data_IF_223687368261
#
_entry.id   IF_223687368261
#
_cell.length_a   1.000
_cell.length_b   1.000
_cell.length_c   1.000
_cell.angle_alpha   90.00
_cell.angle_beta   90.00
_cell.angle_gamma   90.00
#
_symmetry.space_group_name_H-M   'P 1'
#
loop_
_entity.id
_entity.type
_entity.pdbx_description
1 polymer ?
#
# COMPACT_ATOMS: atom_id res chain seq x y z
N UNK A 1 -7.09 -20.20 -59.14
CA UNK A 1 -5.62 -20.76 -58.24
C UNK A 1 -6.17 -21.12 -57.22
N UNK A 2 -6.31 -21.81 -56.07
CA UNK A 2 -6.51 -22.53 -54.99
C UNK A 2 -5.38 -22.34 -54.05
N UNK A 3 -5.66 -21.58 -52.59
CA UNK A 3 -4.76 -21.80 -52.03
C UNK A 3 -4.74 -22.74 -50.86
N UNK A 4 -2.75 -23.15 -50.54
CA UNK A 4 -2.46 -24.60 -49.92
C UNK A 4 -3.09 -24.12 -48.23
N UNK A 5 -3.19 -25.11 -47.56
CA UNK A 5 -4.39 -25.27 -46.49
C UNK A 5 -3.70 -25.62 -45.08
N UNK A 6 -2.05 -24.97 -45.86
CA UNK A 6 -1.21 -25.65 -44.92
C UNK A 6 -0.14 -24.91 -43.92
N UNK A 7 -0.89 -23.97 -43.59
CA UNK A 7 -0.49 -22.33 -42.59
C UNK A 7 -1.76 -22.14 -41.71
N UNK A 8 -2.24 -23.33 -40.61
CA UNK A 8 -3.33 -23.30 -39.70
C UNK A 8 -3.09 -23.36 -38.76
N UNK A 9 -1.70 -24.36 -38.16
CA UNK A 9 -1.33 -25.36 -37.21
C UNK A 9 -0.31 -24.77 -36.81
N UNK A 10 -0.12 -23.68 -36.60
CA UNK A 10 1.27 -22.86 -35.51
C UNK A 10 0.23 -21.88 -34.82
N UNK A 11 -0.78 -21.50 -34.48
CA UNK A 11 -1.15 -20.57 -33.68
C UNK A 11 -1.61 -21.28 -32.85
N UNK A 12 -1.74 -23.12 -32.44
CA UNK A 12 -2.04 -23.86 -30.87
C UNK A 12 -1.04 -24.09 -29.72
N UNK A 13 -0.38 -23.42 -29.78
CA UNK A 13 0.69 -24.10 -29.13
C UNK A 13 1.38 -22.90 -27.92
N UNK A 14 0.74 -21.85 -27.74
CA UNK A 14 1.31 -20.85 -26.52
C UNK A 14 -0.43 -20.84 -26.26
N UNK A 15 -0.98 -21.25 -25.51
CA UNK A 15 -2.48 -20.84 -24.83
C UNK A 15 -1.95 -21.82 -23.72
N UNK A 16 -1.06 -22.56 -22.95
CA UNK A 16 -0.79 -23.23 -21.88
C UNK A 16 -0.07 -21.93 -20.75
N UNK A 17 -1.41 -21.96 -20.07
CA UNK A 17 -1.26 -21.53 -18.28
C UNK A 17 -0.38 -20.49 -17.49
N UNK A 18 -1.18 -19.49 -18.00
CA UNK A 18 -0.65 -18.00 -16.78
C UNK A 18 -1.71 -18.27 -15.82
N UNK A 19 -1.61 -19.01 -14.67
CA UNK A 19 -2.34 -18.66 -13.48
C UNK A 19 -2.59 -17.13 -13.25
N UNK A 20 -2.96 -16.42 -13.97
CA UNK A 20 -3.43 -15.07 -13.27
C UNK A 20 -3.99 -15.20 -11.94
N UNK A 21 -2.83 -15.16 -11.04
CA UNK A 21 -3.14 -14.97 -9.70
C UNK A 21 -4.34 -14.07 -9.39
N UNK A 22 -5.65 -13.81 -9.39
CA UNK A 22 -6.38 -12.77 -9.27
C UNK A 22 -6.08 -12.82 -7.67
N UNK A 23 -4.75 -12.75 -6.70
CA UNK A 23 -4.53 -11.87 -5.40
C UNK A 23 -6.28 -11.19 -5.51
N UNK A 24 -7.06 -11.74 -4.53
CA UNK A 24 -8.51 -10.82 -4.02
C UNK A 24 -7.82 -10.15 -3.09
N UNK A 25 -8.07 -8.28 -3.56
CA UNK A 25 -7.94 -7.21 -2.48
C UNK A 25 -8.66 -8.17 -1.45
N UNK A 26 -8.13 -7.77 -0.24
CA UNK A 26 -8.92 -8.61 0.61
C UNK A 26 -9.39 -7.12 1.19
N UNK A 27 -11.05 -6.55 1.35
CA UNK A 27 -11.05 -5.63 2.69
C UNK A 27 -10.54 -5.85 3.63
N UNK A 28 -10.34 -4.62 4.48
CA UNK A 28 -9.24 -4.58 5.99
C UNK A 28 -9.90 -5.82 6.68
N UNK A 29 -8.83 -6.43 6.87
CA UNK A 29 -9.06 -7.89 7.69
C UNK A 29 -10.14 -7.34 8.82
N UNK A 30 -10.74 -8.05 9.21
CA UNK A 30 -11.93 -7.79 9.94
C UNK A 30 -11.49 -7.84 11.30
N UNK A 31 -10.22 -8.58 11.27
CA UNK A 31 -9.11 -8.57 12.74
C UNK A 31 -8.40 -7.57 12.80
N UNK A 32 -8.30 -6.34 11.79
CA UNK A 32 -7.11 -5.43 11.75
C UNK A 32 -7.72 -4.31 13.14
N UNK A 33 -7.02 -4.19 14.67
CA UNK A 33 -7.38 -3.41 15.44
C UNK A 33 -6.50 -1.91 14.89
N UNK A 34 -7.36 -0.76 15.03
CA UNK A 34 -6.01 0.02 14.83
C UNK A 34 -5.43 0.45 16.00
N UNK A 35 -4.41 1.51 15.63
CA UNK A 35 -3.26 1.64 16.48
C UNK A 35 -3.47 2.63 16.76
N UNK A 36 -2.42 3.29 18.21
CA UNK A 36 -2.60 4.35 18.95
C UNK A 36 -1.19 5.10 18.84
N UNK A 37 -0.81 6.05 18.23
CA UNK A 37 0.46 6.71 18.53
C UNK A 37 0.03 7.92 19.59
N UNK A 38 0.79 7.81 20.48
CA UNK A 38 0.24 8.41 21.92
C UNK A 38 0.89 9.90 22.00
N UNK A 39 1.91 9.94 21.33
CA UNK A 39 2.60 11.16 20.50
C UNK A 39 3.08 11.62 19.53
N UNK A 40 2.54 12.87 19.42
CA UNK A 40 3.44 13.30 17.95
C UNK A 40 4.57 12.60 18.17
N UNK A 41 5.29 12.13 16.91
CA UNK A 41 6.70 11.24 16.47
C UNK A 41 7.38 11.78 15.21
N UNK A 42 8.23 12.18 14.92
CA UNK A 42 9.16 12.94 14.17
C UNK A 42 10.11 11.51 13.63
N UNK A 43 10.69 11.31 12.76
CA UNK A 43 10.92 10.53 11.90
C UNK A 43 11.87 11.04 10.36
N UNK A 44 13.33 10.38 10.37
CA UNK A 44 13.66 10.89 9.23
C UNK A 44 14.22 9.79 8.20
N UNK A 45 12.97 9.92 6.85
CA UNK A 45 12.20 9.49 5.52
C UNK A 45 12.97 9.33 4.54
N UNK A 46 14.35 9.02 4.02
CA UNK A 46 15.04 9.57 2.98
C UNK A 46 15.44 10.71 3.28
N UNK A 47 14.87 11.76 2.23
CA UNK A 47 15.45 13.24 1.88
C UNK A 47 14.61 14.22 2.74
N UNK A 48 13.36 13.91 3.66
CA UNK A 48 12.97 14.91 4.73
C UNK A 48 12.43 14.00 5.64
N UNK A 49 12.23 14.94 6.81
CA UNK A 49 11.46 14.50 8.30
C UNK A 49 9.81 14.72 8.27
N UNK A 50 9.56 13.63 8.49
CA UNK A 50 8.21 12.98 7.97
C UNK A 50 7.07 13.40 10.29
N UNK A 51 6.62 14.35 10.10
CA UNK A 51 6.11 14.06 11.53
C UNK A 51 4.56 13.31 11.37
N UNK A 52 4.32 12.35 12.14
CA UNK A 52 3.18 11.70 12.55
C UNK A 52 2.53 11.62 14.15
N UNK A 53 1.16 12.64 13.25
CA UNK A 53 0.38 12.76 14.80
C UNK A 53 0.18 12.01 15.70
N UNK A 54 -0.19 12.61 16.31
CA UNK A 54 -0.45 11.34 17.84
C UNK A 54 -2.14 10.86 17.33
N UNK A 55 -2.53 10.09 18.06
CA UNK A 55 -4.01 9.63 18.13
C UNK A 55 -4.14 8.14 17.18
N UNK A 56 -5.53 7.60 17.49
CA UNK A 56 -5.77 6.67 16.31
C UNK A 56 -5.39 6.37 14.74
N UNK A 57 -4.85 5.68 14.39
CA UNK A 57 -4.37 5.54 13.12
C UNK A 57 -5.24 4.27 12.90
N UNK A 58 -6.31 4.12 11.79
CA UNK A 58 -7.67 3.01 11.26
C UNK A 58 -7.03 2.73 10.31
N UNK A 59 -7.35 0.93 10.28
CA UNK A 59 -6.44 0.29 8.80
C UNK A 59 -7.17 0.82 8.14
N UNK A 60 -6.64 0.69 6.66
CA UNK A 60 -7.23 1.29 5.34
C UNK A 60 -7.39 0.36 4.57
N UNK A 61 -5.81 -0.54 4.60
CA UNK A 61 -5.83 -1.52 3.22
C UNK A 61 -4.81 -2.45 3.75
N UNK A 62 -4.87 -3.94 3.76
CA UNK A 62 -4.14 -5.18 4.49
C UNK A 62 -3.38 -6.13 2.96
N UNK A 63 -2.60 -6.12 2.88
CA UNK A 63 -1.71 -6.67 1.97
C UNK A 63 -0.62 -8.28 2.39
N UNK A 64 -0.25 -8.66 1.18
CA UNK A 64 0.67 -9.73 1.83
C UNK A 64 1.61 -9.24 2.97
N UNK A 65 1.97 -8.35 2.61
CA UNK A 65 3.61 -7.26 3.32
C UNK A 65 2.98 -6.40 4.77
N UNK A 66 1.92 -6.13 4.89
CA UNK A 66 1.57 -5.75 5.88
C UNK A 66 0.32 -4.95 5.89
N UNK A 67 0.05 -4.04 6.98
CA UNK A 67 -0.79 -3.26 6.88
C UNK A 67 -0.66 -2.09 6.59
N UNK A 68 -1.64 -1.04 5.96
CA UNK A 68 -1.88 0.60 5.75
C UNK A 68 -2.43 0.97 6.79
N UNK A 69 -1.91 1.65 7.76
CA UNK A 69 -2.80 2.78 8.83
C UNK A 69 -2.93 4.20 8.46
N UNK A 70 -3.78 4.54 8.06
CA UNK A 70 -4.41 6.15 7.85
C UNK A 70 -4.07 6.85 9.21
N UNK A 71 -3.35 8.02 9.39
CA UNK A 71 -3.25 8.85 10.28
C UNK A 71 -4.29 9.92 10.41
N UNK A 72 -4.45 9.98 11.69
CA UNK A 72 -6.21 10.68 12.11
C UNK A 72 -5.97 12.14 11.86
N UNK A 73 -4.58 12.67 11.33
CA UNK A 73 -4.64 14.17 10.63
C UNK A 73 -3.60 13.89 8.98
N UNK A 74 -3.20 15.07 9.01
CA UNK A 74 -2.13 14.53 7.52
C UNK A 74 -0.62 14.85 8.14
N UNK A 75 0.21 13.70 7.36
CA UNK A 75 1.39 13.92 7.76
C UNK A 75 2.15 15.31 7.42
N UNK A 76 3.11 15.49 8.16
CA UNK A 76 3.55 16.96 7.75
C UNK A 76 5.45 16.28 7.22
N UNK A 77 5.67 17.02 5.95
CA UNK A 77 6.93 17.29 5.86
C UNK A 77 7.66 18.19 5.91
N UNK A 78 8.77 17.94 6.44
CA UNK A 78 9.94 19.18 6.77
C UNK A 78 10.80 18.53 5.60
N UNK A 79 11.81 19.78 5.42
CA UNK A 79 13.03 19.99 4.43
C UNK A 79 12.81 19.38 3.02
N UNK A 80 11.79 19.23 2.02
CA UNK A 80 11.56 19.13 1.40
C UNK A 80 11.18 21.06 0.94
N UNK A 81 11.28 21.71 -0.35
CA UNK A 81 10.97 22.87 0.03
C UNK A 81 9.97 24.00 -0.17
N UNK A 82 8.94 22.88 -0.02
CA UNK A 82 7.68 23.51 0.64
C UNK A 82 7.45 22.51 1.57
N UNK A 83 7.19 22.65 2.88
CA UNK A 83 6.78 21.96 3.81
C UNK A 83 5.09 21.89 3.81
N UNK A 84 4.60 20.78 3.58
CA UNK A 84 3.33 20.19 2.73
C UNK A 84 2.64 18.87 3.90
N UNK A 85 1.35 18.97 4.21
CA UNK A 85 0.59 18.33 4.94
C UNK A 85 -0.21 17.68 4.07
N UNK A 86 -0.14 16.16 3.87
CA UNK A 86 0.01 15.06 3.04
C UNK A 86 -0.93 13.96 3.83
N UNK A 87 -1.82 13.46 2.44
CA UNK A 87 -2.75 12.03 3.69
C UNK A 87 -1.49 10.93 3.17
N UNK A 88 -1.69 10.21 4.00
CA UNK A 88 -0.60 9.00 4.58
C UNK A 88 -1.13 8.56 5.73
N UNK A 89 -0.10 7.84 6.41
CA UNK A 89 0.05 7.01 7.64
C UNK A 89 1.37 6.25 7.44
N UNK A 90 0.81 5.46 8.43
CA UNK A 90 1.77 4.57 8.75
C UNK A 90 1.62 3.00 8.45
N UNK A 91 2.87 2.61 7.47
CA UNK A 91 2.33 1.39 6.99
C UNK A 91 3.01 0.30 8.11
N UNK A 92 2.98 -0.86 8.20
CA UNK A 92 3.43 -1.62 9.37
C UNK A 92 3.66 -3.12 8.70
N UNK A 93 4.73 -3.63 7.98
CA UNK A 93 5.48 -4.59 7.91
C UNK A 93 5.16 -5.85 8.79
N UNK A 94 4.66 -6.84 8.25
CA UNK A 94 4.73 -8.61 8.78
C UNK A 94 6.04 -8.67 9.51
N UNK A 95 6.86 -8.07 8.72
CA UNK A 95 8.53 -8.39 9.51
C UNK A 95 9.15 -7.24 10.71
N UNK A 96 7.80 -6.58 11.03
CA UNK A 96 8.34 -5.42 12.00
C UNK A 96 8.58 -4.23 11.05
N UNK A 97 9.19 -4.12 10.12
CA UNK A 97 9.77 -2.90 9.77
C UNK A 97 8.43 -2.11 9.65
N UNK A 98 8.81 -0.70 9.76
CA UNK A 98 7.64 0.73 9.58
C UNK A 98 8.20 1.60 8.23
N UNK A 99 7.06 2.33 7.64
CA UNK A 99 7.48 3.20 6.84
C UNK A 99 6.51 4.27 6.57
N UNK A 100 6.84 5.32 6.28
CA UNK A 100 5.88 6.43 6.27
C UNK A 100 5.01 6.07 4.43
N UNK A 101 3.27 5.73 4.36
CA UNK A 101 3.26 6.17 3.09
C UNK A 101 1.90 7.04 2.88
N UNK A 102 2.03 7.76 1.53
CA UNK A 102 1.24 9.04 1.02
C UNK A 102 0.65 8.93 -0.20
N UNK A 103 -0.60 9.58 -0.21
CA UNK A 103 -2.06 9.46 -1.20
C UNK A 103 -2.65 8.66 -0.99
N UNK A 104 -3.35 7.67 -1.68
CA UNK A 104 -3.75 6.50 -1.67
C UNK A 104 -3.65 5.11 -1.56
N UNK A 105 -3.90 4.44 -0.33
CA UNK A 105 -3.37 3.19 -0.14
C UNK A 105 -3.76 2.23 -1.09
N UNK A 106 -5.13 2.37 -1.76
CA UNK A 106 -5.31 1.45 -2.54
C UNK A 106 -5.11 1.43 -4.03
N UNK A 107 -4.37 2.40 -4.18
CA UNK A 107 -3.63 2.15 -5.20
C UNK A 107 -2.12 1.26 -5.00
N UNK A 108 -2.08 1.07 -4.16
CA UNK A 108 -0.58 0.44 -3.80
C UNK A 108 -1.45 -1.24 -4.11
N UNK A 109 -2.38 -1.42 -3.70
CA UNK A 109 -3.05 -2.82 -3.42
C UNK A 109 -3.52 -3.04 -4.50
N UNK A 110 -4.12 -2.48 -5.85
CA UNK A 110 -4.41 -2.28 -6.80
C UNK A 110 -2.98 -2.60 -8.17
N UNK A 111 -1.83 -3.40 -7.75
CA UNK A 111 -0.98 -3.52 -8.59
C UNK A 111 -1.87 -4.41 -9.38
N UNK A 112 -2.08 -3.66 -10.59
CA UNK A 112 -2.53 -4.41 -12.05
C UNK A 112 -1.29 -4.59 -12.95
N UNK A 113 -1.47 -5.41 -13.25
CA UNK A 113 -0.84 -6.57 -14.30
C UNK A 113 -0.98 -5.33 -15.49
N UNK A 114 -0.07 -4.70 -15.71
CA UNK A 114 0.04 -3.71 -17.22
C UNK A 114 -0.57 -3.70 -18.38
N UNK A 115 -1.53 -2.45 -18.24
CA UNK A 115 -2.18 -2.48 -19.77
C UNK A 115 -1.22 -2.55 -20.59
N UNK A 116 -1.21 -3.34 -21.65
CA UNK A 116 -0.07 -3.75 -23.07
C UNK A 116 0.64 -2.96 -23.84
N UNK A 117 1.10 -1.70 -23.15
CA UNK A 117 1.71 -0.93 -23.89
C UNK A 117 2.34 -0.13 -23.05
N UNK A 118 3.38 -1.06 -22.25
CA UNK A 118 4.76 -0.67 -21.75
C UNK A 118 4.57 1.71 -20.56
N UNK A 119 3.44 1.62 -20.51
CA UNK A 119 3.10 3.31 -19.69
C UNK A 119 3.26 2.23 -18.17
N UNK A 120 3.80 2.93 -17.30
CA UNK A 120 4.04 3.27 -15.64
C UNK A 120 2.25 3.19 -15.23
N UNK A 121 1.48 2.18 -15.13
CA UNK A 121 0.20 2.61 -14.50
C UNK A 121 0.15 2.23 -13.06
N UNK A 122 -0.25 3.53 -12.15
CA UNK A 122 -0.48 3.02 -10.70
C UNK A 122 0.30 3.38 -10.25
N UNK A 123 0.98 4.73 -9.56
CA UNK A 123 2.19 4.71 -8.69
C UNK A 123 1.45 4.16 -7.24
N UNK A 124 2.05 3.20 -6.69
CA UNK A 124 2.07 2.28 -5.49
C UNK A 124 2.55 3.86 -4.46
N UNK A 125 1.70 3.67 -3.50
CA UNK A 125 1.82 4.92 -2.59
C UNK A 125 3.44 4.90 -2.00
N UNK A 126 4.08 5.36 -2.37
CA UNK A 126 5.33 6.06 -1.92
C UNK A 126 5.76 6.19 -0.77
N UNK A 127 6.39 4.48 0.04
CA UNK A 127 7.16 4.09 1.26
C UNK A 127 8.40 4.29 1.09
N UNK A 128 8.45 5.34 2.45
CA UNK A 128 9.26 6.07 3.00
C UNK A 128 10.12 4.97 4.24
N UNK A 129 10.85 4.73 4.09
CA UNK A 129 11.32 3.62 5.50
C UNK A 129 12.14 4.23 6.40
N UNK A 130 11.76 4.39 7.54
CA UNK A 130 12.36 4.79 8.42
C UNK A 130 13.02 4.04 10.01
N UNK A 131 14.06 4.65 10.36
CA UNK A 131 14.17 4.34 11.58
C UNK A 131 14.53 4.98 12.39
N UNK A 132 14.49 5.26 13.94
CA UNK A 132 14.15 3.95 14.66
C UNK A 132 12.28 3.47 14.66
N UNK A 133 11.57 2.47 14.84
CA UNK A 133 10.10 2.34 14.88
C UNK A 133 9.65 3.18 15.55
N UNK A 134 8.21 4.00 15.18
CA UNK A 134 7.37 4.65 15.94
C UNK A 134 6.76 3.65 16.56
N UNK A 135 6.65 3.78 18.39
CA UNK A 135 5.69 3.59 19.20
C UNK A 135 4.49 3.50 19.24
N UNK A 136 3.74 2.09 18.81
CA UNK A 136 2.47 2.36 18.70
C UNK A 136 1.85 0.94 19.83
N UNK A 137 0.49 1.42 20.41
CA UNK A 137 -0.34 0.40 20.98
C UNK A 137 -1.51 -0.17 20.15
N UNK A 138 -1.98 -1.31 19.58
CA UNK A 138 -3.18 -1.55 19.62
C UNK A 138 -4.15 -1.32 20.09
N UNK A 139 -5.27 -0.89 19.82
CA UNK A 139 -6.63 -0.17 20.36
C UNK A 139 -7.96 -1.57 20.20
N UNK A 140 -8.03 -2.54 21.16
CA UNK A 140 -9.28 -3.20 20.52
C UNK A 140 -10.21 -2.70 19.50
N UNK A 141 -10.87 -3.84 18.68
CA UNK A 141 -11.63 -3.44 17.91
C UNK A 141 -12.60 -3.33 18.41
N UNK A 142 -13.32 -2.18 18.86
CA UNK A 142 -14.62 -1.83 19.75
C UNK A 142 -15.64 -2.66 18.78
N UNK A 143 -16.53 -3.43 20.03
CA UNK A 143 -17.32 -3.91 19.41
C UNK A 143 -18.72 -3.17 19.42
N UNK A 144 -19.09 -2.37 17.91
CA UNK A 144 -20.37 -2.20 17.73
C UNK A 144 -20.90 -3.20 17.67
N UNK A 145 -22.04 -3.10 18.87
CA UNK A 145 -23.37 -3.68 18.26
C UNK A 145 -23.86 -3.36 16.57
N UNK A 146 -24.04 -4.37 15.91
CA UNK A 146 -25.04 -4.12 14.61
C UNK A 146 -26.78 -4.27 15.11
#
# INVERSE_FOLDING_TARGET
MSLPPMIRAFWFLVLLCVPVACVPLRKVDPGAHSILVATEQSRECKAARVIFPAGEYSPEVSCERGTYYLAPARLRTEGVLLGGGYRGGLFIGRDGKQAAWFGDARDAAEERPSTLLGAVGASAPKLWPFQPVISVTPVPASAVPR
#
